data_IF_087442846110
#
_entry.id   IF_087442846110
#
_cell.length_a   1.000
_cell.length_b   1.000
_cell.length_c   1.000
_cell.angle_alpha   90.00
_cell.angle_beta   90.00
_cell.angle_gamma   90.00
#
_symmetry.space_group_name_H-M   'P 1'
#
loop_
_entity.id
_entity.type
_entity.pdbx_description
1 polymer ?
#
# COMPACT_ATOMS: atom_id res chain seq x y z
N UNK A 1 10.71 11.49 -3.65
CA UNK A 1 10.56 10.66 -2.60
C UNK A 1 11.91 9.77 -2.81
N UNK A 2 12.56 9.42 -1.41
CA UNK A 2 13.56 8.74 -1.78
C UNK A 2 13.17 7.04 -1.65
N UNK A 3 13.83 6.16 -1.96
CA UNK A 3 14.01 4.71 -1.81
C UNK A 3 13.96 4.19 -1.03
N UNK A 4 13.66 2.78 -0.58
CA UNK A 4 13.90 2.03 0.97
C UNK A 4 15.71 2.19 1.05
N UNK A 5 16.16 1.42 0.32
CA UNK A 5 17.70 1.96 0.67
C UNK A 5 18.48 3.06 0.61
N UNK A 6 17.99 3.91 0.06
CA UNK A 6 18.24 5.88 0.66
C UNK A 6 17.68 6.03 2.20
N UNK A 7 16.45 5.44 2.46
CA UNK A 7 16.14 5.44 3.76
C UNK A 7 17.17 4.72 4.86
N UNK A 8 17.06 3.25 4.81
CA UNK A 8 18.16 2.67 5.49
C UNK A 8 19.08 2.47 5.61
N UNK A 9 19.90 3.29 4.76
CA UNK A 9 21.21 3.42 4.65
C UNK A 9 21.37 5.15 5.26
N UNK A 10 20.75 6.26 5.67
CA UNK A 10 20.29 7.15 6.37
C UNK A 10 20.54 7.04 7.82
N UNK A 11 19.37 5.93 7.77
CA UNK A 11 19.58 5.12 9.65
C UNK A 11 20.70 4.77 10.35
N UNK A 12 21.07 3.92 9.14
CA UNK A 12 22.31 3.24 9.81
C UNK A 12 23.53 4.50 9.69
N UNK A 13 23.42 5.73 9.21
CA UNK A 13 24.46 6.89 9.27
C UNK A 13 24.22 7.12 10.55
N UNK A 14 23.30 7.55 10.78
CA UNK A 14 23.16 8.27 12.07
C UNK A 14 22.95 7.36 13.25
N UNK A 15 22.51 6.09 13.07
CA UNK A 15 23.16 4.48 14.07
C UNK A 15 24.75 4.62 14.27
N UNK A 16 25.28 5.02 13.47
CA UNK A 16 27.44 4.78 13.63
C UNK A 16 27.68 6.01 14.50
N UNK A 17 26.81 7.49 14.53
CA UNK A 17 27.34 8.49 15.21
C UNK A 17 27.10 8.73 16.02
N UNK A 18 26.48 8.53 16.63
CA UNK A 18 26.21 8.39 18.73
C UNK A 18 26.22 7.42 19.25
N UNK A 19 26.50 7.26 20.70
CA UNK A 19 26.97 6.26 21.59
C UNK A 19 26.51 6.41 22.31
N UNK A 20 24.84 5.97 22.69
CA UNK A 20 23.85 5.90 23.94
C UNK A 20 22.78 5.04 23.90
N UNK A 21 22.85 3.79 24.74
CA UNK A 21 21.41 3.04 24.90
C UNK A 21 20.09 3.11 24.58
N UNK A 22 20.00 4.65 24.90
CA UNK A 22 18.29 5.00 24.43
C UNK A 22 18.07 5.32 22.74
N UNK A 23 19.07 5.40 22.08
CA UNK A 23 19.55 5.03 20.97
C UNK A 23 18.76 3.92 20.05
N UNK A 24 19.18 2.94 20.63
CA UNK A 24 18.72 1.35 20.50
C UNK A 24 16.90 1.37 19.76
N UNK A 25 16.85 1.57 21.26
CA UNK A 25 14.96 1.60 20.90
C UNK A 25 14.35 2.83 19.64
N UNK A 26 14.88 3.68 19.97
CA UNK A 26 14.83 4.32 18.28
C UNK A 26 15.14 4.29 16.94
N UNK A 27 16.34 3.59 17.06
CA UNK A 27 16.75 2.48 15.64
C UNK A 27 15.53 1.16 15.28
N UNK A 28 15.54 0.38 16.77
CA UNK A 28 14.48 -0.13 16.26
C UNK A 28 12.94 0.02 15.94
N UNK A 29 12.73 1.17 16.61
CA UNK A 29 11.17 1.40 16.37
C UNK A 29 11.05 2.28 14.51
N UNK A 30 12.15 2.75 14.13
CA UNK A 30 12.39 3.63 12.90
C UNK A 30 12.33 2.49 12.20
N UNK A 31 13.27 1.39 12.54
CA UNK A 31 13.61 0.29 10.74
C UNK A 31 12.75 -0.20 10.92
N UNK A 32 11.22 -0.51 11.73
CA UNK A 32 10.20 -1.30 12.00
C UNK A 32 9.20 0.03 10.94
N UNK A 33 8.97 0.87 11.09
CA UNK A 33 8.59 2.47 10.99
C UNK A 33 8.69 2.02 9.03
N UNK A 34 9.79 2.11 8.72
CA UNK A 34 10.45 2.14 7.20
C UNK A 34 10.23 0.46 6.74
N UNK A 35 10.32 -0.26 7.38
CA UNK A 35 9.71 -1.40 6.86
C UNK A 35 8.32 -1.37 6.69
N UNK A 36 7.42 -1.12 7.99
CA UNK A 36 5.92 -1.05 7.61
C UNK A 36 5.39 0.00 6.28
N UNK A 37 6.35 1.13 5.77
CA UNK A 37 5.88 2.08 5.59
C UNK A 37 6.05 1.63 3.96
N UNK A 38 7.06 0.53 3.80
CA UNK A 38 7.61 -0.25 2.63
C UNK A 38 6.51 -1.69 2.35
N UNK A 39 6.66 -1.68 3.46
CA UNK A 39 5.62 -2.78 3.17
C UNK A 39 4.03 -3.12 3.20
N UNK A 40 3.39 -2.00 3.70
CA UNK A 40 2.33 -1.50 3.24
C UNK A 40 1.94 -1.89 1.70
N UNK A 41 1.74 -2.83 1.28
CA UNK A 41 1.21 -3.54 -0.03
C UNK A 41 -0.21 -2.77 -0.29
N UNK A 42 -0.95 -2.70 1.25
CA UNK A 42 -2.32 -2.13 1.46
C UNK A 42 -2.07 -0.75 0.89
N UNK A 43 -2.14 -0.25 -0.68
CA UNK A 43 -3.31 0.83 -1.20
C UNK A 43 -3.54 1.99 -0.48
N UNK A 44 -3.20 3.05 -0.51
CA UNK A 44 -3.64 4.21 -0.87
C UNK A 44 -2.91 5.29 -1.51
N UNK A 45 -1.66 5.28 -1.99
CA UNK A 45 -1.28 6.68 -2.38
C UNK A 45 -0.50 6.23 -4.16
N UNK A 46 -0.14 4.79 -4.44
CA UNK A 46 0.23 4.93 -5.37
C UNK A 46 -0.57 5.68 -6.76
N UNK A 47 -1.74 5.95 -6.63
CA UNK A 47 -3.22 6.40 -7.55
C UNK A 47 -2.86 8.32 -7.25
N UNK A 48 -2.78 8.37 -6.19
CA UNK A 48 -2.32 9.93 -5.97
C UNK A 48 -0.86 10.54 -6.84
N UNK A 49 -0.72 9.97 -7.08
CA UNK A 49 0.82 9.63 -7.83
C UNK A 49 0.23 9.47 -9.67
N UNK A 50 -0.87 8.69 -9.62
CA UNK A 50 -1.10 8.65 -11.35
C UNK A 50 -1.80 9.75 -11.52
N UNK A 51 -0.63 9.76 -12.67
CA UNK A 51 -0.84 11.24 -13.57
C UNK A 51 -1.58 10.75 -15.00
N UNK A 52 -2.71 10.82 -15.60
CA UNK A 52 -3.21 10.48 -16.62
C UNK A 52 -2.47 11.38 -17.55
N UNK A 53 -1.62 10.55 -18.69
CA UNK A 53 -0.41 11.83 -19.72
C UNK A 53 -1.82 11.88 -20.56
N UNK A 54 -1.69 13.14 -21.10
CA UNK A 54 -2.50 13.62 -22.58
C UNK A 54 -1.62 13.28 -23.55
N UNK A 55 -2.10 13.53 -24.87
CA UNK A 55 -2.04 12.48 -25.91
C UNK A 55 -0.96 13.29 -26.26
N UNK A 56 -0.57 14.68 -25.99
CA UNK A 56 0.64 15.22 -26.85
C UNK A 56 1.78 15.47 -25.70
N UNK A 57 1.43 14.88 -24.47
CA UNK A 57 2.38 14.22 -23.78
C UNK A 57 3.18 12.56 -24.08
N UNK A 58 1.94 12.01 -24.02
CA UNK A 58 2.46 10.59 -24.88
C UNK A 58 3.27 10.29 -26.26
N UNK A 59 2.65 11.30 -26.89
CA UNK A 59 3.19 11.36 -27.97
C UNK A 59 4.85 11.94 -28.52
N UNK A 60 4.89 12.49 -27.13
CA UNK A 60 6.93 13.06 -26.71
C UNK A 60 7.42 12.33 -26.01
N UNK A 61 7.19 10.97 -25.72
CA UNK A 61 7.62 9.80 -25.04
C UNK A 61 8.79 9.11 -25.48
N UNK A 62 9.75 8.77 -25.23
CA UNK A 62 10.78 8.34 -25.85
C UNK A 62 9.91 6.68 -25.66
N UNK A 63 10.28 5.43 -26.65
CA UNK A 63 9.92 4.24 -26.25
C UNK A 63 9.73 3.75 -25.03
N UNK A 64 10.98 3.67 -24.03
CA UNK A 64 11.62 3.10 -23.08
C UNK A 64 10.68 3.90 -22.40
N UNK A 65 10.34 5.36 -21.50
CA UNK A 65 9.04 5.93 -21.23
C UNK A 65 7.80 5.28 -21.59
N UNK A 66 7.34 5.35 -22.65
CA UNK A 66 6.20 4.72 -23.31
C UNK A 66 5.70 3.26 -22.80
N UNK A 67 6.68 2.17 -22.75
CA UNK A 67 6.65 1.12 -21.82
C UNK A 67 6.61 1.27 -20.77
N UNK A 68 7.09 1.60 -19.89
CA UNK A 68 7.51 2.10 -18.45
C UNK A 68 5.64 2.48 -18.23
N UNK A 69 5.27 3.84 -18.99
CA UNK A 69 4.25 4.14 -18.67
C UNK A 69 3.39 2.81 -18.96
N UNK A 70 2.98 1.93 -19.69
CA UNK A 70 1.80 0.97 -19.54
C UNK A 70 1.98 -0.26 -18.51
N UNK A 71 3.22 -0.39 -18.49
CA UNK A 71 3.53 -1.22 -17.41
C UNK A 71 3.00 -0.84 -15.82
N UNK A 72 2.79 1.03 -15.73
CA UNK A 72 2.28 0.82 -14.68
C UNK A 72 0.94 0.87 -14.87
N UNK A 73 0.34 1.64 -15.86
CA UNK A 73 -0.73 1.21 -16.60
C UNK A 73 -1.84 -0.18 -16.00
N UNK A 74 -0.97 -1.03 -16.75
CA UNK A 74 -1.68 -2.55 -16.15
C UNK A 74 -1.48 -2.96 -14.78
N UNK A 75 -0.09 -2.66 -14.19
CA UNK A 75 0.19 -2.52 -12.73
C UNK A 75 -1.36 -2.03 -12.10
N UNK A 76 -1.91 -0.71 -11.61
CA UNK A 76 -2.65 -0.33 -11.12
C UNK A 76 -3.82 -1.26 -11.94
N UNK A 77 -4.20 -1.67 -12.66
CA UNK A 77 -5.08 -2.26 -13.65
C UNK A 77 -5.45 -3.29 -12.00
N UNK A 78 -4.80 -4.03 -12.44
CA UNK A 78 -4.55 -5.26 -11.60
C UNK A 78 -4.59 -5.34 -10.43
N UNK A 79 -4.28 -4.34 -9.39
CA UNK A 79 -4.44 -3.80 -7.75
C UNK A 79 -5.92 -3.40 -7.81
N UNK A 80 -6.58 -2.47 -9.01
CA UNK A 80 -7.81 -2.57 -8.52
C UNK A 80 -8.86 -3.25 -8.73
N UNK A 81 -8.62 -4.39 -9.64
CA UNK A 81 -9.21 -5.66 -9.60
C UNK A 81 -9.53 -6.19 -8.60
N UNK A 82 -8.17 -6.33 -7.56
CA UNK A 82 -7.63 -6.93 -6.50
C UNK A 82 -8.92 -6.13 -5.64
N UNK A 83 -8.87 -4.70 -5.18
CA UNK A 83 -9.59 -4.10 -4.26
C UNK A 83 -10.81 -4.76 -4.40
N UNK A 84 -11.77 -4.88 -5.85
CA UNK A 84 -12.81 -5.25 -5.71
C UNK A 84 -13.17 -6.20 -5.59
N UNK A 85 -12.12 -7.12 -5.48
CA UNK A 85 -12.57 -8.77 -5.09
C UNK A 85 -12.52 -9.07 -3.91
N UNK A 86 -11.46 -7.70 -2.86
CA UNK A 86 -11.53 -7.86 -1.65
C UNK A 86 -13.04 -7.62 -1.08
N UNK A 87 -13.58 -6.12 -1.42
CA UNK A 87 -14.51 -5.48 -1.07
C UNK A 87 -15.89 -6.49 -0.94
N UNK A 88 -15.96 -7.35 -2.32
CA UNK A 88 -17.22 -7.93 -2.64
C UNK A 88 -17.47 -9.16 -1.51
N UNK A 89 -16.12 -9.88 -1.22
CA UNK A 89 -15.68 -10.83 -0.26
C UNK A 89 -16.36 -10.69 1.06
N UNK A 90 -15.52 -9.33 1.31
CA UNK A 90 -15.74 -8.54 2.72
C UNK A 90 -17.26 -7.88 2.58
N UNK A 91 -18.34 -7.89 1.76
CA UNK A 91 -19.71 -7.22 1.25
C UNK A 91 -20.23 -9.19 1.97
N UNK A 92 -19.84 -10.06 0.89
CA UNK A 92 -20.65 -11.56 1.06
C UNK A 92 -19.73 -11.64 2.77
N UNK A 93 -18.82 -11.95 3.26
CA UNK A 93 -18.74 -12.03 5.00
C UNK A 93 -19.67 -11.06 5.87
N UNK A 94 -19.88 -9.78 5.34
CA UNK A 94 -20.85 -8.96 6.39
C UNK A 94 -22.00 -9.86 6.26
N UNK A 95 -22.82 -9.79 5.01
CA UNK A 95 -23.92 -10.46 5.00
C UNK A 95 -24.50 -11.89 4.84
N UNK A 96 -23.71 -12.77 5.22
CA UNK A 96 -23.81 -13.85 6.08
C UNK A 96 -23.70 -13.65 7.78
N UNK A 97 -22.62 -12.77 8.62
CA UNK A 97 -22.81 -13.18 10.04
C UNK A 97 -24.29 -12.10 9.81
N UNK A 98 -24.85 -10.99 9.47
CA UNK A 98 -25.98 -10.62 9.48
C UNK A 98 -27.16 -11.03 9.34
N UNK A 99 -27.06 -11.95 8.85
CA UNK A 99 -28.24 -13.19 8.33
C UNK A 99 -28.44 -14.36 9.57
N UNK A 100 -26.82 -14.58 10.02
CA UNK A 100 -26.79 -15.49 11.06
C UNK A 100 -27.20 -14.91 12.45
N UNK A 101 -26.68 -13.43 12.32
CA UNK A 101 -27.94 -12.67 13.75
C UNK A 101 -29.10 -12.92 13.97
N UNK A 102 -29.54 -12.13 12.80
CA UNK A 102 -31.02 -12.01 12.64
C UNK A 102 -31.78 -13.61 13.45
N UNK A 103 -30.81 -14.39 12.86
CA UNK A 103 -31.82 -15.98 13.12
C UNK A 103 -31.16 -16.26 14.69
N UNK A 104 -30.61 -15.86 15.00
CA UNK A 104 -30.44 -15.70 17.07
C UNK A 104 -31.43 -15.02 17.36
N UNK A 105 -31.71 -13.59 16.82
CA UNK A 105 -33.11 -12.61 17.77
C UNK A 105 -34.05 -13.31 17.31
N UNK A 106 -34.35 -14.06 16.26
CA UNK A 106 -35.88 -14.63 15.81
C UNK A 106 -36.10 -15.94 16.73
N UNK A 107 -34.99 -16.77 17.33
CA UNK A 107 -34.93 -17.59 17.83
C UNK A 107 -34.65 -17.22 19.25
N UNK A 108 -34.24 -16.41 19.73
CA UNK A 108 -34.68 -15.97 21.09
C UNK A 108 -36.18 -15.25 21.56
N UNK A 109 -36.79 -15.01 20.82
CA UNK A 109 -38.22 -14.69 20.76
C UNK A 109 -39.03 -15.46 20.71
N UNK A 110 -39.11 -16.57 20.96
CA UNK A 110 -39.65 -17.83 21.00
C UNK A 110 -39.84 -18.60 22.85
#
# INVERSE_FOLDING_TARGET
MHSKEECKRALENMHSQVDIETQWYSYDILKKLIDEHFELKENTEEYKHFKLHSDSTLKNLTKVELIDYIKMLYYNWGVTDEQLKRVIDKTKELNYSNDALRRQLYKEKI
#
